data_IF_536595138071
#
_entry.id   IF_536595138071
#
_cell.length_a   1.000
_cell.length_b   1.000
_cell.length_c   1.000
_cell.angle_alpha   90.00
_cell.angle_beta   90.00
_cell.angle_gamma   90.00
#
_symmetry.space_group_name_H-M   'P 1'
#
loop_
_entity.id
_entity.type
_entity.pdbx_description
1 polymer ?
#
# COMPACT_ATOMS: atom_id res chain seq x y z
N UNK A 1 18.72 0.51 12.52
CA UNK A 1 17.59 0.97 12.53
C UNK A 1 17.46 2.24 12.45
N UNK A 2 16.88 3.47 11.81
CA UNK A 2 16.21 4.55 11.84
C UNK A 2 16.35 5.09 13.21
N UNK A 3 16.80 6.14 14.22
CA UNK A 3 17.29 6.79 15.45
C UNK A 3 15.08 7.73 15.11
N UNK A 4 15.15 8.52 14.44
CA UNK A 4 14.58 9.78 14.22
C UNK A 4 12.85 8.74 13.54
N UNK A 5 11.97 9.78 13.66
CA UNK A 5 10.61 9.42 13.02
C UNK A 5 10.95 10.02 11.59
N UNK A 6 10.72 9.70 10.85
CA UNK A 6 10.38 9.85 9.30
C UNK A 6 9.46 11.11 9.36
N UNK A 7 9.26 12.03 8.10
CA UNK A 7 8.32 12.77 7.46
C UNK A 7 7.11 12.69 7.85
N UNK A 8 6.26 13.57 7.90
CA UNK A 8 4.85 13.31 7.61
C UNK A 8 4.67 13.56 6.13
N UNK A 9 3.35 13.11 5.84
CA UNK A 9 3.24 12.83 3.86
C UNK A 9 3.26 14.44 3.87
N UNK A 10 2.62 15.78 4.18
CA UNK A 10 2.73 16.82 3.38
C UNK A 10 4.70 17.32 4.09
N UNK A 11 5.45 17.30 5.00
CA UNK A 11 6.20 17.65 4.99
C UNK A 11 7.43 17.01 4.23
N UNK A 12 7.08 15.48 4.03
CA UNK A 12 7.10 14.24 2.69
C UNK A 12 8.05 15.02 1.22
N UNK A 13 6.55 15.22 1.10
CA UNK A 13 6.76 16.41 -0.62
C UNK A 13 7.10 17.46 -0.23
N UNK A 14 7.38 18.40 0.62
CA UNK A 14 8.34 19.30 0.72
C UNK A 14 9.70 18.96 0.75
N UNK A 15 10.01 18.09 1.44
CA UNK A 15 11.35 17.60 1.44
C UNK A 15 11.64 16.74 0.09
N UNK A 16 11.26 16.32 -0.44
CA UNK A 16 11.22 15.75 -2.18
C UNK A 16 11.12 17.15 -2.76
N UNK A 17 10.45 17.99 -2.88
CA UNK A 17 10.94 19.33 -3.43
C UNK A 17 12.10 20.00 -3.45
N UNK A 18 12.45 20.09 -2.12
CA UNK A 18 13.98 20.29 -2.09
C UNK A 18 14.87 19.94 -2.15
N UNK A 19 14.42 18.26 -2.90
CA UNK A 19 15.57 17.25 -3.11
C UNK A 19 16.67 16.44 -2.58
N UNK A 20 15.78 16.49 -0.99
CA UNK A 20 16.78 15.68 -0.26
C UNK A 20 16.08 14.26 0.00
N UNK A 21 14.75 13.90 -0.80
CA UNK A 21 14.35 12.74 -0.76
C UNK A 21 14.25 12.58 -2.44
N UNK A 22 14.91 11.40 -2.89
CA UNK A 22 15.15 11.21 -4.13
C UNK A 22 14.78 10.30 -4.95
N UNK A 23 14.07 9.41 -4.54
CA UNK A 23 13.20 8.13 -4.45
C UNK A 23 11.59 8.17 -3.73
N UNK A 24 10.68 8.26 -4.33
CA UNK A 24 9.24 7.97 -3.85
C UNK A 24 8.71 6.40 -4.51
N UNK A 25 7.64 6.08 -3.76
CA UNK A 25 7.20 4.98 -3.90
C UNK A 25 5.63 5.70 -3.32
N UNK A 26 4.91 5.48 -4.68
CA UNK A 26 3.64 6.03 -4.51
C UNK A 26 2.31 4.61 -4.30
N UNK A 27 1.52 4.08 -3.13
CA UNK A 27 0.85 3.13 -3.61
C UNK A 27 -0.82 4.31 -3.61
N UNK A 28 -1.28 3.96 -4.17
CA UNK A 28 -2.68 5.13 -4.48
C UNK A 28 -3.69 4.83 -3.36
N UNK A 29 -3.59 5.72 -2.51
CA UNK A 29 -5.02 5.64 -1.37
C UNK A 29 -4.95 7.23 -1.10
N UNK A 30 -4.49 8.19 -2.02
CA UNK A 30 -3.96 9.55 -0.72
C UNK A 30 -4.34 10.58 -1.89
N UNK A 31 -5.86 11.46 -1.06
CA UNK A 31 -5.96 13.13 -1.42
C UNK A 31 -4.69 13.81 -0.68
N UNK A 32 -4.15 14.75 -1.19
CA UNK A 32 -3.58 15.62 -0.22
C UNK A 32 -3.70 16.91 -0.37
N UNK A 33 -3.27 17.83 0.48
CA UNK A 33 -3.57 19.65 0.17
C UNK A 33 -2.56 19.91 -0.77
N UNK A 34 -3.15 21.15 -1.68
CA UNK A 34 -2.13 21.46 -2.24
C UNK A 34 -1.64 20.85 -3.14
N UNK A 35 -2.27 20.02 -4.28
CA UNK A 35 -2.19 19.23 -4.86
C UNK A 35 -1.45 19.58 -6.27
N UNK A 36 -1.31 20.76 -6.65
CA UNK A 36 0.17 21.46 -7.18
C UNK A 36 1.16 21.29 -6.91
N UNK A 37 1.46 21.59 -5.75
CA UNK A 37 2.84 21.47 -5.12
C UNK A 37 2.87 20.59 -5.15
N UNK A 38 2.71 19.61 -4.80
CA UNK A 38 2.65 18.02 -4.53
C UNK A 38 2.90 17.21 -5.99
N UNK A 39 2.09 17.76 -6.85
CA UNK A 39 2.36 17.65 -8.49
C UNK A 39 4.19 18.04 -9.03
N UNK A 40 4.49 19.21 -8.41
CA UNK A 40 5.89 19.74 -8.81
C UNK A 40 6.87 18.96 -8.35
N UNK A 41 6.76 18.76 -6.91
CA UNK A 41 7.64 17.40 -5.95
C UNK A 41 7.88 16.51 -6.74
N UNK A 42 6.46 16.10 -7.25
CA UNK A 42 6.58 14.53 -7.90
C UNK A 42 7.52 15.05 -9.34
N UNK A 43 7.39 15.57 -9.95
CA UNK A 43 7.82 15.72 -11.11
C UNK A 43 9.01 16.44 -10.83
N UNK A 44 10.01 16.53 -9.98
CA UNK A 44 11.22 16.69 -9.47
C UNK A 44 11.83 15.55 -8.80
N UNK A 45 11.69 14.87 -8.55
CA UNK A 45 11.93 13.54 -7.53
C UNK A 45 12.41 12.70 -8.73
N UNK A 46 14.09 12.45 -8.65
CA UNK A 46 14.69 11.33 -9.45
C UNK A 46 14.17 10.44 -9.78
N UNK A 47 13.66 9.71 -9.08
CA UNK A 47 12.72 8.33 -9.26
C UNK A 47 11.63 8.25 -8.61
N UNK A 48 10.55 7.80 -9.59
CA UNK A 48 9.06 7.66 -8.90
C UNK A 48 8.40 6.59 -9.43
N UNK A 49 8.31 5.57 -8.68
CA UNK A 49 7.69 4.22 -8.77
C UNK A 49 5.91 4.49 -8.14
N UNK A 50 5.01 4.50 -8.95
CA UNK A 50 3.21 4.00 -8.97
C UNK A 50 2.75 2.89 -8.60
N UNK A 51 2.61 2.11 -7.80
CA UNK A 51 1.76 1.23 -7.64
C UNK A 51 0.12 1.60 -8.40
N UNK A 52 -0.57 1.17 -9.06
CA UNK A 52 -1.29 1.45 -9.85
C UNK A 52 -2.25 0.09 -10.37
N UNK A 53 -3.57 0.04 -10.40
CA UNK A 53 -4.15 -0.98 -11.78
C UNK A 53 -4.55 -0.34 -13.01
N UNK A 54 -4.54 1.51 -13.43
CA UNK A 54 -4.89 1.61 -14.35
C UNK A 54 -3.62 2.75 -13.85
N UNK A 55 -3.56 2.43 -15.76
CA UNK A 55 -2.90 3.64 -16.28
C UNK A 55 -3.48 4.73 -16.76
N UNK A 56 -4.34 5.22 -16.41
CA UNK A 56 -5.26 6.44 -16.07
C UNK A 56 -5.05 7.24 -15.45
N UNK A 57 -4.53 7.25 -14.29
CA UNK A 57 -4.45 8.80 -13.17
C UNK A 57 -3.19 9.16 -13.30
N UNK A 58 -3.84 10.80 -12.34
CA UNK A 58 -2.95 11.84 -13.00
C UNK A 58 -1.35 11.12 -12.23
N UNK A 59 -1.70 10.62 -11.09
CA UNK A 59 -0.60 9.96 -10.39
C UNK A 59 0.70 9.35 -10.95
N UNK A 60 -0.05 8.26 -11.80
CA UNK A 60 0.65 7.47 -12.78
C UNK A 60 1.34 8.36 -14.04
N UNK A 61 0.59 9.27 -14.59
CA UNK A 61 1.46 9.82 -15.25
C UNK A 61 2.77 10.69 -15.02
N UNK A 62 3.13 10.57 -14.15
CA UNK A 62 4.14 11.33 -13.55
C UNK A 62 5.31 10.50 -12.62
N UNK A 63 4.77 8.85 -12.75
CA UNK A 63 5.66 7.85 -12.57
C UNK A 63 6.95 7.44 -13.56
N UNK A 64 8.06 7.24 -12.85
CA UNK A 64 8.80 6.41 -14.31
C UNK A 64 8.69 4.88 -14.10
N UNK A 65 8.41 4.71 -12.94
CA UNK A 65 8.11 3.04 -13.56
C UNK A 65 6.73 2.51 -12.71
N UNK A 66 5.90 2.07 -13.37
CA UNK A 66 4.81 1.42 -12.90
C UNK A 66 4.59 -0.01 -12.94
N UNK A 67 4.86 -0.78 -11.69
CA UNK A 67 5.24 -2.00 -11.54
C UNK A 67 3.96 -2.86 -11.81
N UNK A 68 3.61 -3.73 -12.05
CA UNK A 68 2.34 -4.22 -12.30
C UNK A 68 1.37 -5.09 -11.44
N UNK A 69 0.69 -4.16 -10.63
CA UNK A 69 -0.05 -4.24 -9.24
C UNK A 69 -1.10 -5.11 -9.75
N UNK A 70 -1.80 -5.71 -9.04
CA UNK A 70 -3.13 -6.94 -8.83
C UNK A 70 -4.22 -5.44 -8.20
N UNK A 71 -5.60 -5.52 -8.57
CA UNK A 71 -6.92 -5.07 -7.73
C UNK A 71 -7.15 -5.92 -6.43
N UNK A 72 -7.86 -5.06 -6.01
CA UNK A 72 -8.08 -5.65 -4.67
C UNK A 72 -9.02 -7.39 -4.44
N UNK A 73 -9.80 -6.62 -5.22
CA UNK A 73 -10.32 -8.43 -5.42
C UNK A 73 -9.46 -9.81 -5.83
N UNK A 74 -8.36 -9.20 -6.24
CA UNK A 74 -7.27 -10.77 -6.59
C UNK A 74 -6.79 -11.01 -5.69
N UNK A 75 -6.51 -10.14 -4.36
CA UNK A 75 -5.55 -10.23 -3.25
C UNK A 75 -6.76 -11.01 -1.73
N UNK A 76 -5.27 -12.07 -1.61
CA UNK A 76 -5.59 -12.31 0.03
C UNK A 76 -5.10 -11.51 0.91
N UNK A 77 -5.45 -11.21 2.39
CA UNK A 77 -5.36 -10.84 3.13
C UNK A 77 -6.40 -10.36 4.31
N UNK A 78 -5.96 -9.22 4.79
CA UNK A 78 -7.19 -8.42 5.94
C UNK A 78 -7.15 -6.92 6.02
N UNK A 79 -8.24 -6.61 5.71
CA UNK A 79 -8.64 -4.83 6.22
C UNK A 79 -9.04 -4.70 7.62
N UNK A 80 -8.40 -3.87 8.24
CA UNK A 80 -8.45 -3.43 9.74
C UNK A 80 -9.97 -1.85 9.52
N UNK A 81 -11.00 -2.24 9.68
CA UNK A 81 -12.25 -1.32 9.37
C UNK A 81 -12.27 -0.28 10.10
N UNK A 82 -13.52 0.90 9.96
CA UNK A 82 -13.22 1.78 10.96
C UNK A 82 -13.71 1.36 12.29
N UNK A 83 -14.69 0.31 12.63
CA UNK A 83 -15.46 -0.02 13.96
C UNK A 83 -14.29 -0.78 14.23
N UNK A 84 -13.21 -0.60 14.15
CA UNK A 84 -12.03 -1.83 14.70
C UNK A 84 -11.79 -3.22 14.09
N UNK A 85 -12.67 -3.51 13.78
CA UNK A 85 -12.86 -4.85 12.98
C UNK A 85 -11.99 -5.36 12.09
N UNK A 86 -11.19 -6.19 12.27
CA UNK A 86 -10.41 -6.68 11.32
C UNK A 86 -11.37 -7.71 10.82
N UNK A 87 -11.17 -7.86 9.02
CA UNK A 87 -12.24 -9.06 8.08
C UNK A 87 -11.00 -9.80 7.21
N UNK A 88 -11.23 -10.88 7.32
CA UNK A 88 -10.53 -11.66 6.65
C UNK A 88 -11.15 -11.28 5.01
N UNK A 89 -9.99 -11.25 4.32
CA UNK A 89 -10.38 -10.97 2.63
C UNK A 89 -9.42 -12.10 1.91
N UNK A 90 -10.79 -12.65 1.06
CA UNK A 90 -10.19 -13.71 -0.14
C UNK A 90 -10.27 -13.27 -1.57
N UNK A 91 -8.85 -13.43 -2.07
CA UNK A 91 -9.11 -13.44 -3.65
C UNK A 91 -10.29 -13.95 -3.84
N UNK A 92 -11.17 -13.28 -4.57
CA UNK A 92 -12.56 -13.28 -5.77
C UNK A 92 -12.33 -13.55 -6.83
N UNK A 93 -11.10 -12.97 -7.36
CA UNK A 93 -10.87 -13.00 -8.83
C UNK A 93 -9.51 -13.36 -9.35
N UNK A 94 -9.16 -14.30 -10.28
CA UNK A 94 -7.83 -14.56 -10.78
C UNK A 94 -6.79 -13.33 -10.91
N UNK A 95 -5.84 -13.78 -10.70
CA UNK A 95 -4.81 -12.09 -11.05
C UNK A 95 -4.37 -11.99 -12.86
N UNK A 96 -4.81 -11.19 -13.36
CA UNK A 96 -4.25 -11.07 -14.77
C UNK A 96 -2.90 -10.73 -15.14
N UNK A 97 -2.53 -11.65 -16.19
CA UNK A 97 -1.67 -11.50 -16.66
C UNK A 97 -0.19 -11.49 -15.92
N UNK A 98 0.63 -10.71 -15.68
CA UNK A 98 1.81 -10.61 -14.93
C UNK A 98 1.44 -9.57 -14.16
N UNK A 99 0.36 -9.24 -13.54
CA UNK A 99 0.10 -8.57 -12.22
C UNK A 99 0.33 -9.75 -10.97
N UNK A 100 0.54 -8.62 -10.20
CA UNK A 100 1.15 -8.85 -8.47
C UNK A 100 1.09 -8.35 -7.81
N UNK A 101 0.42 -9.36 -6.32
CA UNK A 101 -0.16 -8.40 -5.03
C UNK A 101 1.37 -7.50 -4.38
N UNK A 102 0.89 -6.29 -4.17
CA UNK A 102 1.81 -4.95 -3.93
C UNK A 102 2.99 -6.00 -2.94
N UNK A 103 2.55 -6.71 -2.05
CA UNK A 103 3.61 -7.31 -0.42
C UNK A 103 4.42 -8.15 -1.31
N UNK A 104 3.74 -9.00 -2.39
CA UNK A 104 5.40 -9.52 -3.63
C UNK A 104 6.33 -8.53 -4.02
N UNK A 105 5.79 -7.82 -4.69
CA UNK A 105 6.75 -6.45 -5.45
C UNK A 105 7.76 -6.10 -4.55
N UNK A 106 6.85 -5.26 -3.47
CA UNK A 106 8.11 -5.15 -2.46
C UNK A 106 9.17 -6.02 -1.82
N UNK A 107 8.40 -7.14 -1.74
CA UNK A 107 9.06 -7.89 -1.47
C UNK A 107 10.81 -8.77 -2.37
N UNK A 108 10.44 -8.43 -3.57
CA UNK A 108 11.46 -8.69 -4.70
C UNK A 108 11.69 -7.32 -4.56
N UNK A 109 11.47 -6.27 -4.62
CA UNK A 109 12.63 -5.09 -4.42
C UNK A 109 13.52 -5.10 -3.28
N UNK A 110 13.02 -5.47 -2.13
CA UNK A 110 13.52 -5.94 -0.39
C UNK A 110 15.01 -6.84 -0.82
N UNK A 111 14.42 -7.75 -1.56
CA UNK A 111 15.72 -8.72 -2.03
C UNK A 111 16.69 -8.19 -3.25
N UNK A 112 15.89 -7.75 -4.20
CA UNK A 112 16.97 -6.70 -4.76
C UNK A 112 17.72 -6.05 -4.47
N UNK A 113 17.31 -5.10 -3.15
CA UNK A 113 18.23 -4.70 -2.29
C UNK A 113 19.02 -5.11 -1.61
N UNK A 114 19.32 -6.67 -1.41
CA UNK A 114 20.07 -7.20 -0.43
C UNK A 114 19.38 -7.89 0.58
N UNK A 115 18.56 -7.08 1.20
CA UNK A 115 17.80 -7.75 1.94
C UNK A 115 16.90 -9.29 1.98
N UNK A 116 17.56 -10.61 1.54
CA UNK A 116 17.14 -11.58 0.81
C UNK A 116 16.37 -12.27 2.02
N UNK A 117 16.87 -12.26 3.44
CA UNK A 117 16.11 -12.99 4.52
C UNK A 117 15.30 -12.54 4.74
N UNK A 118 15.31 -11.07 5.06
CA UNK A 118 14.39 -10.04 5.79
C UNK A 118 13.07 -10.11 4.64
N UNK A 119 12.91 -10.58 3.37
CA UNK A 119 11.64 -10.52 2.81
C UNK A 119 11.70 -11.53 1.65
N UNK A 120 11.81 -12.66 2.58
CA UNK A 120 11.55 -14.04 1.78
C UNK A 120 9.95 -14.34 2.87
N UNK A 121 9.24 -13.52 2.06
CA UNK A 121 7.27 -13.98 1.72
C UNK A 121 7.26 -14.45 1.23
N UNK A 122 6.69 -15.78 1.54
CA UNK A 122 5.86 -16.59 0.39
C UNK A 122 4.33 -16.67 0.36
N UNK A 123 3.78 -16.18 1.24
CA UNK A 123 2.28 -16.00 1.24
C UNK A 123 2.02 -14.46 2.21
N UNK A 124 0.68 -13.89 2.38
CA UNK A 124 0.45 -13.32 3.40
C UNK A 124 0.35 -13.78 4.39
N UNK A 125 0.75 -13.17 5.48
CA UNK A 125 0.58 -14.05 7.29
C UNK A 125 -0.43 -15.11 6.83
N UNK A 126 0.03 -16.44 7.65
CA UNK A 126 -0.65 -17.21 6.89
C UNK A 126 -1.24 -17.42 8.41
N UNK A 127 -1.64 -17.03 9.90
CA UNK A 127 -1.90 -17.30 10.87
C UNK A 127 -3.12 -15.97 11.57
N UNK A 128 -3.59 -16.17 10.76
CA UNK A 128 -4.90 -15.39 11.65
C UNK A 128 -5.80 -15.88 12.23
N UNK A 129 -6.26 -16.27 13.12
CA UNK A 129 -7.50 -17.11 13.88
C UNK A 129 -8.92 -16.27 13.16
N UNK A 130 -9.39 -17.34 12.92
CA UNK A 130 -10.75 -17.11 12.34
C UNK A 130 -11.03 -16.02 13.21
N UNK A 131 -11.38 -14.81 13.03
CA UNK A 131 -12.38 -14.31 13.38
C UNK A 131 -13.71 -14.40 13.77
N UNK A 132 -14.07 -15.08 14.85
CA UNK A 132 -15.43 -15.57 15.40
C UNK A 132 -16.08 -14.30 15.67
N UNK A 133 -17.37 -14.06 14.99
CA UNK A 133 -18.00 -13.14 15.05
C UNK A 133 -18.39 -13.52 16.57
N UNK A 134 -18.66 -12.12 17.46
CA UNK A 134 -19.27 -12.10 18.91
C UNK A 134 -21.10 -12.52 18.62
N UNK A 135 -21.15 -13.85 19.04
CA UNK A 135 -22.23 -14.15 18.94
C UNK A 135 -22.99 -13.18 20.16
N UNK A 136 -24.56 -12.41 19.80
CA UNK A 136 -25.22 -12.06 20.47
C UNK A 136 -25.51 -10.61 21.28
N UNK A 137 -26.12 -9.68 20.72
CA UNK A 137 -26.76 -8.91 22.05
C UNK A 137 -27.78 -9.68 21.62
N UNK A 138 -28.02 -10.54 23.38
CA UNK A 138 -29.18 -10.93 23.82
C UNK A 138 -29.28 -9.17 23.96
N UNK A 139 -30.53 -9.12 23.44
CA UNK A 139 -31.38 -8.16 23.66
C UNK A 139 -32.59 -8.84 25.31
N UNK A 140 -32.18 -8.10 26.63
CA UNK A 140 -33.11 -8.30 27.10
C UNK A 140 -34.42 -7.54 27.60
N UNK A 141 -35.32 -8.44 26.44
CA UNK A 141 -36.99 -8.33 26.93
C UNK A 141 -37.93 -9.22 27.89
N UNK A 142 -38.05 -8.32 29.26
CA UNK A 142 -39.08 -8.49 30.15
C UNK A 142 -38.34 -9.84 30.87
N UNK A 143 -38.91 -8.89 32.38
CA UNK A 143 -39.82 -9.19 33.33
C UNK A 143 -39.80 -7.71 34.60
#
# INVERSE_FOLDING_TARGET
>A
MAADPGNKAVDMFRTVGTGKIKALWVIPALTMPDAEAVRAAIEGCDVVAVSDITGATGTVRLADVMPPATAWAGKDGTVTNSDHAISRQWAMLPIPGVARPEWQILAQMGQRLGWHGDFDYRLPRRDLPRIRRPLGHRGQAGA
#
